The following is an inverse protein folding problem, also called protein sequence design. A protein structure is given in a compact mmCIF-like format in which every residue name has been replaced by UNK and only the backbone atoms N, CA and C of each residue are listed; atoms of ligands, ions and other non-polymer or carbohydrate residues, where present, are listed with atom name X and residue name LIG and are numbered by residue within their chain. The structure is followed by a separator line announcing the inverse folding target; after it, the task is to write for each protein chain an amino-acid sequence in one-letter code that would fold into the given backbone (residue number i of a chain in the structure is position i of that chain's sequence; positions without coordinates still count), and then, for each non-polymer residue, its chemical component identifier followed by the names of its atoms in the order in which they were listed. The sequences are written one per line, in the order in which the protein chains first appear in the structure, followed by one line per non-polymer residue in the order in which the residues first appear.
data_IF_392700375679
#
_entry.id   IF_392700375679
#
_cell.length_a   1.000
_cell.length_b   1.000
_cell.length_c   1.000
_cell.angle_alpha   90.00
_cell.angle_beta   90.00
_cell.angle_gamma   90.00
#
_symmetry.space_group_name_H-M   'P 1'
#
loop_
_entity.id
_entity.type
_entity.pdbx_description
1 polymer ?
#
# COMPACT_ATOMS: atom_id res chain seq x y z
N UNK A 1 0.46 -9.18 -2.61
CA UNK A 1 1.46 -8.22 -2.45
C UNK A 1 2.54 -7.93 -2.86
N UNK A 2 3.63 -9.04 -3.43
CA UNK A 2 4.49 -9.05 -4.55
C UNK A 2 4.41 -8.72 -5.74
N UNK A 3 3.04 -9.35 -6.44
CA UNK A 3 2.47 -8.85 -7.73
C UNK A 3 2.18 -7.29 -7.55
N UNK A 4 1.80 -6.57 -6.64
CA UNK A 4 1.29 -5.27 -6.53
C UNK A 4 2.21 -4.48 -6.59
N UNK A 5 3.96 -4.74 -5.89
CA UNK A 5 4.55 -3.97 -5.54
C UNK A 5 5.59 -4.29 -6.78
N UNK A 6 4.97 -5.42 -7.73
CA UNK A 6 5.87 -5.39 -8.94
C UNK A 6 5.54 -4.62 -10.11
N UNK A 7 3.96 -4.25 -10.21
CA UNK A 7 3.39 -3.69 -10.81
C UNK A 7 3.64 -2.13 -10.38
N UNK A 8 3.88 -1.73 -9.30
CA UNK A 8 4.24 0.00 -8.74
C UNK A 8 5.96 0.17 -9.55
N UNK A 9 7.17 -0.99 -9.13
CA UNK A 9 7.90 -0.98 -9.76
C UNK A 9 8.01 -0.83 -11.39
N UNK A 10 7.31 -1.56 -11.96
CA UNK A 10 7.07 -1.68 -13.11
C UNK A 10 6.79 -0.07 -14.09
N UNK A 11 5.50 0.11 -12.94
CA UNK A 11 5.12 1.87 -13.25
C UNK A 11 6.00 2.66 -13.44
N UNK A 12 7.63 2.57 -11.95
CA UNK A 12 8.15 3.45 -11.93
C UNK A 12 9.41 3.69 -13.32
N UNK A 13 9.66 2.24 -13.46
CA UNK A 13 10.77 1.91 -14.70
C UNK A 13 9.88 2.08 -15.96
N UNK A 14 9.14 1.90 -16.39
CA UNK A 14 8.47 2.07 -17.91
C UNK A 14 8.00 3.75 -18.20
N UNK A 15 7.90 4.57 -17.24
CA UNK A 15 7.98 5.74 -17.09
C UNK A 15 8.90 6.85 -17.14
N UNK A 16 10.30 6.19 -16.62
CA UNK A 16 11.25 6.93 -16.57
C UNK A 16 11.30 7.59 -15.13
N UNK A 17 10.53 7.37 -13.94
CA UNK A 17 10.53 8.14 -13.17
C UNK A 17 11.39 8.03 -11.92
N UNK A 18 11.81 9.36 -10.88
CA UNK A 18 12.61 9.39 -10.10
C UNK A 18 12.10 8.46 -9.07
N UNK A 19 10.47 8.35 -8.99
CA UNK A 19 9.87 8.05 -8.11
C UNK A 19 8.58 8.00 -8.24
N UNK A 20 7.77 7.42 -6.88
CA UNK A 20 6.33 7.42 -7.52
C UNK A 20 5.91 7.20 -5.83
N UNK A 21 4.67 8.00 -5.31
CA UNK A 21 3.51 8.19 -4.10
C UNK A 21 2.34 7.23 -4.59
N UNK A 22 1.96 6.50 -3.72
CA UNK A 22 0.35 5.22 -4.02
C UNK A 22 -0.37 6.18 -2.99
N UNK A 23 -1.52 6.65 -3.57
CA UNK A 23 -2.85 6.90 -2.77
C UNK A 23 -3.93 6.24 -3.24
N UNK A 24 -4.37 5.87 -1.63
CA UNK A 24 -5.07 4.95 -1.73
C UNK A 24 -7.00 5.83 -1.73
N UNK A 25 -7.90 6.11 -2.91
CA UNK A 25 -8.77 6.45 -3.37
C UNK A 25 -10.10 5.63 -3.62
N UNK A 26 -9.63 4.71 -3.35
CA UNK A 26 -10.64 3.76 -3.71
C UNK A 26 -12.01 3.49 -2.97
N UNK A 27 -13.15 2.95 -3.19
CA UNK A 27 -14.44 2.55 -2.20
C UNK A 27 -13.84 2.15 -0.84
N UNK A 28 -14.91 2.93 0.40
CA UNK A 28 -14.49 2.75 1.45
C UNK A 28 -14.57 0.98 2.13
N UNK A 29 -13.40 0.41 2.56
CA UNK A 29 -13.58 -0.84 3.00
C UNK A 29 -14.15 -1.01 4.39
N UNK A 30 -15.10 -1.98 4.74
CA UNK A 30 -15.77 -2.27 6.12
C UNK A 30 -14.08 -2.28 6.69
N UNK A 31 -14.65 -2.45 8.31
CA UNK A 31 -13.52 -2.51 9.55
C UNK A 31 -13.18 -4.04 9.23
N UNK A 32 -11.26 -4.63 8.91
CA UNK A 32 -11.22 -5.71 8.87
C UNK A 32 -11.66 -6.43 10.05
N UNK A 33 -12.21 -8.12 9.29
CA UNK A 33 -12.37 -8.91 10.20
C UNK A 33 -11.42 -10.39 9.77
N UNK A 34 -10.85 -10.48 10.92
CA UNK A 34 -10.08 -11.52 10.82
C UNK A 34 -8.48 -11.56 10.45
N UNK A 35 -7.84 -12.65 9.85
CA UNK A 35 -5.68 -12.23 9.48
C UNK A 35 -5.66 -11.75 8.52
N UNK A 36 -6.66 -11.92 7.53
CA UNK A 36 -6.35 -11.51 5.79
C UNK A 36 -6.14 -10.09 6.00
N UNK A 37 -4.95 -9.57 5.46
CA UNK A 37 -5.25 -8.47 4.63
C UNK A 37 -5.65 -7.49 3.76
N UNK A 38 -7.45 -6.54 4.22
CA UNK A 38 -8.14 -6.20 2.89
C UNK A 38 -7.11 -5.10 2.10
N UNK A 39 -7.92 -5.13 0.89
CA UNK A 39 -7.11 -4.87 -0.24
C UNK A 39 -6.09 -3.35 -0.22
N UNK A 40 -6.81 -2.40 0.87
CA UNK A 40 -6.31 -1.12 1.08
C UNK A 40 -4.67 -0.89 1.86
N UNK A 41 -4.31 -2.51 2.61
CA UNK A 41 -3.45 -2.75 3.33
C UNK A 41 -3.05 -3.45 2.42
N UNK A 42 -3.36 -4.26 1.89
CA UNK A 42 -2.46 -4.91 0.78
C UNK A 42 -1.61 -4.10 0.21
N UNK A 43 -2.17 -2.98 -0.56
CA UNK A 43 -1.91 -1.91 -1.31
C UNK A 43 -0.33 -1.29 -0.67
N UNK A 44 -0.65 -0.77 0.87
CA UNK A 44 0.26 -0.20 1.57
C UNK A 44 1.24 -0.91 1.92
N UNK A 45 1.13 -2.30 2.42
CA UNK A 45 2.42 -2.94 2.24
C UNK A 45 2.98 -3.23 0.75
N UNK A 46 2.53 -3.01 -0.38
CA UNK A 46 2.67 -3.26 -1.49
C UNK A 46 3.89 -2.09 -1.67
N UNK A 47 3.52 -0.76 -1.47
CA UNK A 47 4.08 0.97 -1.92
C UNK A 47 5.00 0.56 -1.25
N UNK A 48 5.30 0.28 0.54
CA UNK A 48 6.52 -0.40 1.17
C UNK A 48 7.35 -1.18 0.84
N UNK A 49 7.15 -2.20 0.41
CA UNK A 49 7.99 -3.22 -0.69
C UNK A 49 8.35 -2.58 -1.74
N UNK A 50 7.96 -1.47 -2.03
CA UNK A 50 8.69 -0.87 -3.54
C UNK A 50 9.23 0.40 -3.05
N UNK A 51 9.60 0.72 -2.26
CA UNK A 51 10.30 2.50 -2.05
C UNK A 51 9.18 3.00 -1.89
N UNK A 52 7.80 3.50 -1.90
CA UNK A 52 7.08 4.39 -2.67
C UNK A 52 6.27 4.87 -1.29
N UNK A 53 5.81 6.08 -0.95
CA UNK A 53 4.82 6.71 0.01
C UNK A 53 3.85 6.30 -0.41
N UNK A 54 2.71 5.55 0.68
CA UNK A 54 1.43 5.69 0.85
C UNK A 54 0.50 6.75 1.45
N UNK A 55 -0.84 7.03 0.60
CA UNK A 55 -1.13 8.41 1.64
C UNK A 55 -2.91 7.42 1.39
N UNK A 56 -3.32 7.83 2.38
CA UNK A 56 -4.57 6.87 2.97
C UNK A 56 -5.76 7.90 2.43
N UNK A 57 -6.79 8.16 1.74
CA UNK A 57 -7.89 9.54 1.33
C UNK A 57 -8.80 8.60 1.83
N UNK A 58 -8.81 7.57 2.44
CA UNK A 58 -10.25 6.73 2.79
C UNK A 58 -10.40 6.37 4.27
N UNK A 59 -11.70 5.94 5.24
CA UNK A 59 -11.31 5.59 6.83
C UNK A 59 -11.15 3.73 6.34
N UNK A 60 -10.65 3.33 4.89
CA UNK A 60 -10.34 1.93 4.99
C UNK A 60 -9.04 1.97 5.61
N UNK A 61 -8.36 0.48 6.16
CA UNK A 61 -7.39 0.35 7.06
C UNK A 61 -6.01 0.72 6.55
N UNK A 62 -5.88 0.85 5.18
CA UNK A 62 -4.49 1.19 4.72
C UNK A 62 -3.37 1.11 5.30
N UNK A 63 -2.50 1.73 5.64
CA UNK A 63 -1.14 1.21 6.97
C UNK A 63 -1.61 1.39 8.55
N UNK A 64 -3.02 1.54 8.73
CA UNK A 64 -3.32 1.45 9.99
C UNK A 64 -3.63 0.06 10.11
N UNK A 65 -3.24 -0.97 9.50
CA UNK A 65 -3.61 -2.08 10.15
C UNK A 65 -2.33 -2.70 10.89
N UNK A 66 -2.75 -3.24 11.87
CA UNK A 66 -1.97 -3.84 13.20
C UNK A 66 -0.51 -4.71 12.65
N UNK A 67 -0.57 -5.59 11.38
CA UNK A 67 -0.31 -6.21 11.05
C UNK A 67 0.83 -5.98 10.21
N UNK A 68 0.86 -4.31 9.95
CA UNK A 68 1.78 -3.71 9.29
C UNK A 68 2.62 -2.17 9.98
N UNK A 69 2.32 -2.33 10.91
CA UNK A 69 2.93 -1.53 12.28
C UNK A 69 4.06 -1.17 12.02
N UNK A 70 5.06 -2.95 11.91
CA UNK A 70 6.38 -2.44 11.88
C UNK A 70 7.00 -2.12 10.91
N UNK A 71 6.29 -2.72 9.59
CA UNK A 71 6.73 -2.68 8.39
C UNK A 71 6.74 -1.04 8.28
N UNK A 72 5.59 -0.09 8.49
CA UNK A 72 5.43 1.19 8.48
C UNK A 72 6.22 2.06 9.33
N UNK A 73 7.08 1.60 10.40
CA UNK A 73 8.01 2.41 11.15
C UNK A 73 9.49 2.01 10.78
N UNK A 74 9.65 0.72 10.04
CA UNK A 74 11.01 0.19 9.30
C UNK A 74 11.58 1.18 7.93
N UNK A 75 10.39 1.94 7.48
CA UNK A 75 10.85 2.41 5.92
C UNK A 75 10.99 4.09 5.94
#
# INVERSE_FOLDING_TARGET
MEVFAADIRDFVRRNDLAGAVVVNVASTEPAPAGGALPPSSLYAAAALRADCPYVNFTPSAGLHHPALAEAAEAA
#
